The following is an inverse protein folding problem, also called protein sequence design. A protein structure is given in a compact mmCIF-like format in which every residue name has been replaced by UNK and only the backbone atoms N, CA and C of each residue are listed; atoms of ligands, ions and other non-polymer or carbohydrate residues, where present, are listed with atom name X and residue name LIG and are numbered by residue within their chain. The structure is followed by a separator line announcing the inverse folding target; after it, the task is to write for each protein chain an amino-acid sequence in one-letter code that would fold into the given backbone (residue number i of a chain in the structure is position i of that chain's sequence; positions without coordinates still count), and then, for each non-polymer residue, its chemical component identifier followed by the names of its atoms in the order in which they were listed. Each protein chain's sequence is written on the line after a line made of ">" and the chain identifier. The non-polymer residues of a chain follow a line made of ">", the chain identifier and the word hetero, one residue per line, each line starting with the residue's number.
data_IF_643564532355
#
_entry.id   IF_643564532355
#
_cell.length_a   1.000
_cell.length_b   1.000
_cell.length_c   1.000
_cell.angle_alpha   90.00
_cell.angle_beta   90.00
_cell.angle_gamma   90.00
#
_symmetry.space_group_name_H-M   'P 1'
#
loop_
_entity.id
_entity.type
_entity.pdbx_description
1 polymer ?
#
# COMPACT_ATOMS: atom_id res chain seq x y z
N UNK A 1 -26.09 -10.54 -9.71
CA UNK A 1 -26.82 -8.93 -9.25
C UNK A 1 -26.31 -8.41 -9.94
N UNK A 2 -25.21 -8.10 -10.85
CA UNK A 2 -24.81 -7.37 -11.70
C UNK A 2 -25.80 -7.32 -13.27
N UNK A 3 -26.84 -8.56 -13.72
CA UNK A 3 -27.06 -8.54 -14.84
C UNK A 3 -28.48 -7.68 -15.42
N UNK A 4 -28.83 -7.01 -14.37
CA UNK A 4 -30.36 -5.81 -14.47
C UNK A 4 -30.03 -4.53 -13.77
N UNK A 5 -28.77 -4.65 -13.40
CA UNK A 5 -28.53 -3.46 -12.76
C UNK A 5 -27.90 -2.10 -13.16
N UNK A 6 -28.53 -0.86 -13.47
CA UNK A 6 -27.37 -0.06 -14.23
C UNK A 6 -26.24 0.36 -13.39
N UNK A 7 -25.36 0.24 -13.72
CA UNK A 7 -23.95 1.01 -13.44
C UNK A 7 -23.40 2.29 -13.34
N UNK A 8 -23.65 3.45 -12.29
CA UNK A 8 -23.44 5.05 -12.59
C UNK A 8 -22.42 5.18 -11.84
N UNK A 9 -21.15 6.02 -12.48
CA UNK A 9 -20.51 6.25 -11.91
C UNK A 9 -20.10 7.77 -11.21
N UNK A 10 -20.83 8.13 -10.27
CA UNK A 10 -20.36 9.19 -9.44
C UNK A 10 -19.23 9.85 -9.59
N UNK A 11 -19.28 10.95 -10.00
CA UNK A 11 -17.97 12.46 -9.45
C UNK A 11 -17.74 12.91 -8.11
N UNK A 12 -17.01 13.10 -7.32
CA UNK A 12 -16.84 14.39 -6.01
C UNK A 12 -17.14 15.45 -6.63
N UNK A 13 -17.58 16.40 -5.72
CA UNK A 13 -18.19 17.34 -5.94
C UNK A 13 -16.97 18.73 -6.25
N UNK A 14 -16.81 19.35 -6.60
CA UNK A 14 -16.15 20.62 -6.98
C UNK A 14 -16.37 21.57 -5.53
N UNK A 15 -15.26 22.24 -5.20
CA UNK A 15 -15.23 23.06 -3.45
C UNK A 15 -16.33 24.20 -4.14
N UNK A 16 -16.56 24.41 -5.07
CA UNK A 16 -17.71 25.50 -5.25
C UNK A 16 -19.35 25.31 -5.20
N UNK A 17 -19.25 23.67 -5.45
CA UNK A 17 -20.69 23.22 -5.19
C UNK A 17 -20.62 22.57 -3.88
N UNK A 18 -19.54 22.05 -2.99
CA UNK A 18 -20.35 22.11 -2.05
C UNK A 18 -20.36 23.23 -1.03
N UNK A 19 -19.74 24.44 -1.42
CA UNK A 19 -20.16 25.79 -1.12
C UNK A 19 -21.46 25.96 -1.38
N UNK A 20 -21.44 25.89 -2.32
CA UNK A 20 -22.97 26.28 -2.59
C UNK A 20 -24.25 25.30 -1.41
N UNK A 21 -23.92 23.98 -1.58
CA UNK A 21 -24.27 23.43 -0.49
C UNK A 21 -24.55 23.94 0.73
N UNK A 22 -23.14 23.96 1.59
CA UNK A 22 -23.38 24.71 3.02
C UNK A 22 -23.82 25.83 3.34
N UNK A 23 -23.79 26.82 1.95
CA UNK A 23 -24.50 28.26 2.18
C UNK A 23 -26.09 27.65 2.43
N UNK A 24 -26.58 27.10 1.18
CA UNK A 24 -28.26 26.33 1.52
C UNK A 24 -28.11 25.81 3.26
N UNK A 25 -27.15 25.09 3.44
CA UNK A 25 -27.41 24.47 4.86
C UNK A 25 -27.28 25.29 6.09
N UNK A 26 -26.63 26.24 5.74
CA UNK A 26 -26.66 27.76 6.56
C UNK A 26 -27.88 28.76 7.16
N UNK A 27 -28.73 28.41 5.71
CA UNK A 27 -30.02 29.22 5.78
C UNK A 27 -30.81 28.56 5.93
N UNK A 28 -31.30 27.46 5.06
CA UNK A 28 -32.64 26.36 5.45
C UNK A 28 -32.52 26.30 7.15
N UNK A 29 -34.29 26.17 7.21
CA UNK A 29 -34.71 25.61 8.49
C UNK A 29 -34.57 24.74 8.71
N UNK A 30 -34.39 23.42 8.01
CA UNK A 30 -33.68 21.71 7.98
C UNK A 30 -32.32 22.04 8.41
N UNK A 31 -31.64 23.22 8.02
CA UNK A 31 -29.96 23.05 8.65
C UNK A 31 -29.83 24.16 9.66
N UNK A 32 -29.07 24.70 9.82
CA UNK A 32 -28.95 25.78 10.55
C UNK A 32 -29.68 26.98 11.05
N UNK A 33 -30.91 27.02 9.85
CA UNK A 33 -32.19 27.99 10.30
C UNK A 33 -31.49 29.85 10.01
N UNK A 34 -30.05 29.75 10.29
CA UNK A 34 -29.76 30.99 10.22
C UNK A 34 -28.97 31.12 11.61
N UNK A 35 -28.61 30.20 12.74
CA UNK A 35 -28.41 30.59 13.44
C UNK A 35 -26.93 30.70 13.65
N UNK A 36 -25.92 30.62 12.74
CA UNK A 36 -24.89 30.85 12.41
C UNK A 36 -24.63 31.47 10.88
N UNK A 37 -23.18 31.93 11.02
CA UNK A 37 -22.72 32.83 10.09
C UNK A 37 -21.40 32.79 9.87
N UNK A 38 -21.12 32.30 8.14
CA UNK A 38 -19.53 31.65 7.86
C UNK A 38 -19.42 32.32 6.48
N UNK A 39 -18.06 33.58 6.53
CA UNK A 39 -17.79 33.91 5.24
C UNK A 39 -17.52 32.47 3.74
N UNK A 40 -17.48 33.25 3.23
CA UNK A 40 -16.96 32.25 1.62
C UNK A 40 -15.79 31.52 2.05
N UNK A 41 -14.92 32.31 2.84
CA UNK A 41 -13.19 31.34 2.72
C UNK A 41 -13.65 30.30 3.76
N UNK A 42 -14.50 30.27 4.95
CA UNK A 42 -14.58 29.68 5.85
C UNK A 42 -15.38 28.64 5.57
N UNK A 43 -16.13 28.50 4.53
CA UNK A 43 -16.80 27.62 3.79
C UNK A 43 -15.91 27.13 2.61
N UNK A 44 -15.02 27.95 1.90
CA UNK A 44 -14.26 26.97 1.25
C UNK A 44 -13.37 25.99 2.05
N UNK A 45 -12.72 26.30 3.40
CA UNK A 45 -11.85 25.31 3.80
C UNK A 45 -12.82 24.09 4.17
N UNK A 46 -13.48 24.45 4.55
CA UNK A 46 -14.88 23.18 5.17
C UNK A 46 -14.86 22.53 3.99
N UNK A 47 -15.14 22.74 2.50
CA UNK A 47 -15.58 22.31 1.44
C UNK A 47 -14.16 21.49 1.42
N UNK A 48 -12.92 21.90 1.08
CA UNK A 48 -11.63 21.67 0.80
C UNK A 48 -11.25 19.97 1.73
N UNK A 49 -12.00 20.51 2.90
CA UNK A 49 -11.61 19.31 4.41
C UNK A 49 -12.64 18.07 4.27
N UNK A 50 -13.50 18.33 3.20
CA UNK A 50 -14.35 17.07 2.90
C UNK A 50 -14.29 16.26 1.18
N UNK A 51 -13.17 16.75 0.92
CA UNK A 51 -12.75 15.88 -0.18
C UNK A 51 -13.64 15.71 -1.42
N UNK A 52 -14.81 16.59 -1.26
CA UNK A 52 -16.04 16.39 -2.65
C UNK A 52 -17.03 15.78 -1.87
N UNK A 53 -17.37 15.15 -0.48
CA UNK A 53 -18.16 14.32 0.08
C UNK A 53 -19.25 15.67 0.62
N UNK A 54 -20.32 16.09 0.42
CA UNK A 54 -21.57 16.55 0.34
C UNK A 54 -21.40 16.11 2.37
N UNK A 55 -21.39 14.88 2.48
CA UNK A 55 -22.04 14.05 3.71
C UNK A 55 -21.13 14.91 4.67
N UNK A 56 -19.87 14.75 4.65
CA UNK A 56 -18.49 14.93 5.33
C UNK A 56 -18.45 16.25 5.08
N UNK A 57 -18.88 17.29 4.30
CA UNK A 57 -18.88 18.87 4.46
C UNK A 57 -20.28 19.20 5.15
N UNK A 58 -21.46 18.47 5.22
CA UNK A 58 -22.55 18.74 6.69
C UNK A 58 -22.38 18.74 7.80
N UNK A 59 -21.21 17.17 8.17
CA UNK A 59 -21.12 17.07 9.11
C UNK A 59 -20.18 17.84 9.75
N UNK A 60 -19.21 18.05 9.03
CA UNK A 60 -17.96 19.49 9.49
C UNK A 60 -18.51 20.69 9.73
N UNK A 61 -19.59 21.02 9.40
CA UNK A 61 -20.36 22.08 9.49
C UNK A 61 -21.55 22.03 10.49
N UNK A 62 -22.13 20.73 10.49
CA UNK A 62 -22.56 21.14 11.99
C UNK A 62 -21.62 20.56 13.34
N UNK A 63 -20.49 19.88 13.33
CA UNK A 63 -19.32 19.63 14.22
C UNK A 63 -19.35 21.59 14.43
N UNK A 64 -18.83 22.00 13.57
CA UNK A 64 -18.27 23.67 13.58
C UNK A 64 -19.42 24.40 14.62
N UNK A 65 -20.93 23.82 13.71
CA UNK A 65 -21.73 24.88 14.62
C UNK A 65 -22.17 24.51 16.52
N UNK A 66 -21.29 23.56 16.61
CA UNK A 66 -21.52 23.44 18.21
C UNK A 66 -20.51 24.11 18.88
N UNK A 67 -19.94 24.35 18.15
CA UNK A 67 -18.77 25.34 19.56
C UNK A 67 -18.91 26.68 18.97
N UNK A 68 -19.87 27.18 18.28
CA UNK A 68 -19.80 28.41 17.39
C UNK A 68 -21.77 29.06 18.66
N UNK A 69 -21.39 30.37 18.95
CA UNK A 69 -22.67 30.74 19.77
C UNK A 69 -24.09 30.63 18.71
N UNK A 70 -25.11 30.85 19.17
CA UNK A 70 -26.28 31.30 18.39
C UNK A 70 -26.28 33.18 18.01
N UNK A 71 -26.45 33.17 16.46
CA UNK A 71 -26.00 35.12 16.19
C UNK A 71 -24.91 34.87 15.96
N UNK A 72 -23.65 34.29 15.79
CA UNK A 72 -22.20 35.02 15.84
C UNK A 72 -21.41 33.89 14.49
N UNK A 73 -20.80 34.93 14.17
CA UNK A 73 -20.12 34.49 12.81
C UNK A 73 -19.19 33.35 13.21
N UNK A 74 -18.37 32.44 12.84
CA UNK A 74 -17.71 31.54 12.67
C UNK A 74 -16.49 32.81 12.51
N UNK A 75 -15.45 32.22 13.30
CA UNK A 75 -13.74 32.82 13.65
C UNK A 75 -12.79 31.88 12.95
N UNK A 76 -11.79 32.41 12.86
CA UNK A 76 -10.95 31.59 12.03
C UNK A 76 -10.40 30.37 13.21
N UNK A 77 -10.53 30.75 14.54
CA UNK A 77 -9.68 29.95 15.77
C UNK A 77 -10.79 28.37 15.95
N UNK A 78 -12.04 28.91 15.99
CA UNK A 78 -13.11 27.59 15.61
C UNK A 78 -13.11 26.70 15.13
N UNK A 79 -12.72 27.49 13.57
CA UNK A 79 -12.67 26.43 12.10
C UNK A 79 -11.72 25.49 12.53
N UNK A 80 -10.55 26.25 13.26
CA UNK A 80 -9.14 25.20 13.11
C UNK A 80 -9.15 24.10 14.06
N UNK A 81 -10.04 24.27 15.42
CA UNK A 81 -10.25 23.86 16.35
C UNK A 81 -11.14 22.42 15.76
N UNK A 82 -12.40 23.14 15.01
CA UNK A 82 -13.15 21.96 14.11
C UNK A 82 -13.02 20.87 13.78
N UNK A 83 -12.09 21.43 12.74
CA UNK A 83 -10.71 20.46 11.56
C UNK A 83 -10.03 19.93 12.52
N UNK A 84 -9.10 20.21 13.50
CA UNK A 84 -8.56 19.04 14.34
C UNK A 84 -9.19 17.60 14.94
N UNK A 85 -10.56 18.19 15.59
CA UNK A 85 -11.39 17.18 16.15
C UNK A 85 -11.62 15.83 14.98
N UNK A 86 -11.34 16.63 13.75
CA UNK A 86 -12.12 15.63 12.79
C UNK A 86 -10.98 14.78 11.92
N UNK A 87 -9.52 15.27 12.07
CA UNK A 87 -8.46 14.28 11.78
C UNK A 87 -8.42 13.51 12.25
N UNK A 88 -8.46 13.27 13.68
CA UNK A 88 -8.78 12.40 14.51
C UNK A 88 -9.83 10.99 14.66
N UNK A 89 -11.19 11.58 13.59
CA UNK A 89 -12.30 10.83 12.93
C UNK A 89 -11.68 10.32 11.81
N UNK A 90 -11.02 10.31 11.33
CA UNK A 90 -9.93 9.94 9.71
C UNK A 90 -10.87 8.59 9.61
N UNK A 91 -11.35 8.56 8.79
CA UNK A 91 -12.32 7.32 7.75
C UNK A 91 -11.06 5.86 7.39
N UNK A 92 -10.34 5.20 8.86
CA UNK A 92 -9.81 4.25 8.05
C UNK A 92 -9.93 3.22 7.27
N UNK A 93 -11.76 3.29 7.14
CA UNK A 93 -12.84 2.44 6.27
C UNK A 93 -12.96 2.66 5.04
N UNK A 94 -12.79 3.92 4.74
CA UNK A 94 -13.17 4.22 3.57
C UNK A 94 -12.35 3.79 2.17
N UNK A 95 -12.94 3.97 1.16
CA UNK A 95 -12.61 3.95 -0.29
C UNK A 95 -11.38 4.81 -0.36
N UNK A 96 -11.26 6.16 0.08
CA UNK A 96 -9.97 7.14 0.01
C UNK A 96 -8.87 6.47 0.39
N UNK A 97 -8.88 5.44 1.35
CA UNK A 97 -7.32 4.75 2.28
C UNK A 97 -7.07 4.07 1.43
N UNK A 98 -7.91 3.33 0.39
CA UNK A 98 -7.86 2.47 -0.69
C UNK A 98 -6.97 2.50 -1.81
N UNK A 99 -7.98 4.12 -2.25
CA UNK A 99 -7.04 4.75 -3.08
C UNK A 99 -5.50 5.26 -3.40
N UNK A 100 -5.29 5.62 -1.97
CA UNK A 100 -4.36 6.52 -1.61
C UNK A 100 -3.22 5.66 -1.59
N UNK A 101 -2.95 4.22 -0.39
CA UNK A 101 -2.41 4.04 -0.75
C UNK A 101 -1.99 3.01 -2.04
N UNK A 102 -2.42 2.76 -2.76
CA UNK A 102 -2.57 2.05 -4.22
C UNK A 102 -2.26 3.21 -5.07
N UNK A 103 -1.94 4.62 -5.07
CA UNK A 103 -1.45 5.61 -5.76
C UNK A 103 -0.08 5.26 -5.36
N UNK A 104 0.39 5.31 -3.89
CA UNK A 104 1.87 5.36 -3.47
C UNK A 104 2.18 4.06 -3.79
N UNK A 105 1.64 3.23 -4.10
CA UNK A 105 2.63 1.51 -4.12
C UNK A 105 2.55 2.02 -5.53
N UNK A 106 1.25 2.42 -6.35
CA UNK A 106 1.92 2.68 -8.03
C UNK A 106 2.89 3.66 -8.53
N UNK A 107 2.93 4.31 -8.18
CA UNK A 107 3.85 5.43 -8.16
C UNK A 107 5.18 5.04 -7.98
N UNK A 108 5.73 4.29 -5.85
CA UNK A 108 7.01 3.66 -6.14
C UNK A 108 7.29 2.52 -6.97
N UNK A 109 6.19 1.62 -7.47
CA UNK A 109 6.21 0.95 -8.75
C UNK A 109 7.34 1.54 -9.87
N UNK A 110 6.42 2.52 -10.44
CA UNK A 110 6.38 2.81 -11.58
C UNK A 110 7.82 3.83 -11.17
N UNK A 111 8.92 3.93 -10.28
CA UNK A 111 9.89 4.71 -10.05
C UNK A 111 9.56 6.41 -10.17
N UNK A 112 8.42 6.26 -9.86
CA UNK A 112 7.62 8.36 -9.36
C UNK A 112 8.08 8.30 -8.63
N UNK A 113 9.33 9.24 -7.65
CA UNK A 113 10.27 9.65 -6.45
C UNK A 113 9.60 10.94 -6.51
N UNK A 114 8.83 11.71 -6.61
CA UNK A 114 7.96 12.95 -6.75
C UNK A 114 6.65 12.32 -6.32
N UNK A 115 5.52 11.40 -6.72
CA UNK A 115 4.63 11.44 -6.86
C UNK A 115 4.65 10.27 -5.24
N UNK A 116 5.41 9.22 -5.05
CA UNK A 116 5.78 8.98 -3.88
C UNK A 116 5.79 9.47 -2.82
N UNK A 117 6.94 10.31 -2.80
CA UNK A 117 6.94 11.72 -1.88
C UNK A 117 5.22 12.35 -1.65
N UNK A 118 4.86 12.89 -2.76
CA UNK A 118 3.31 12.99 -2.41
C UNK A 118 2.36 12.57 -1.57
N UNK A 119 2.25 11.25 -2.62
CA UNK A 119 1.34 10.61 -1.75
C UNK A 119 1.45 10.06 0.23
N UNK A 120 2.78 9.54 0.00
CA UNK A 120 3.25 8.88 1.96
C UNK A 120 2.99 10.31 2.70
N UNK A 121 3.23 11.86 2.25
CA UNK A 121 2.94 12.85 2.85
C UNK A 121 1.19 12.85 2.90
N UNK A 122 0.24 13.20 2.04
CA UNK A 122 -0.88 13.18 1.81
C UNK A 122 -1.79 12.33 2.71
N UNK A 123 -1.04 10.73 2.91
CA UNK A 123 -1.51 10.10 3.78
C UNK A 123 -0.76 9.99 5.49
N UNK A 124 0.35 10.90 5.70
CA UNK A 124 0.65 11.06 6.90
C UNK A 124 -0.35 12.14 7.18
N UNK A 125 -0.15 13.29 6.84
CA UNK A 125 -1.17 14.31 7.12
C UNK A 125 -2.75 14.05 7.22
N UNK A 126 -2.78 13.10 6.60
CA UNK A 126 -4.16 12.46 6.60
C UNK A 126 -4.89 12.18 7.75
N UNK A 127 -3.81 11.46 8.55
CA UNK A 127 -3.90 10.79 9.85
C UNK A 127 -3.77 9.23 9.71
N UNK A 128 -3.66 8.60 8.96
CA UNK A 128 -3.29 7.33 8.58
C UNK A 128 -2.30 6.90 9.78
N UNK A 129 -2.66 5.36 9.55
CA UNK A 129 -1.73 4.35 10.42
C UNK A 129 -0.03 4.54 9.79
N UNK A 130 0.52 4.98 10.77
CA UNK A 130 1.73 4.81 10.18
C UNK A 130 2.99 3.50 10.56
N UNK A 131 1.77 3.04 11.13
CA UNK A 131 2.39 0.92 11.12
C UNK A 131 1.80 0.52 9.78
N UNK A 132 0.38 1.17 9.40
CA UNK A 132 0.05 0.62 8.07
C UNK A 132 1.25 0.61 6.53
N UNK A 133 1.38 2.04 6.74
CA UNK A 133 2.31 2.34 5.84
C UNK A 133 3.51 1.95 6.15
N UNK A 134 4.22 1.60 7.05
CA UNK A 134 5.47 0.91 7.46
C UNK A 134 5.57 -0.77 6.52
N UNK A 135 4.16 -1.29 6.88
CA UNK A 135 3.92 -2.64 6.60
C UNK A 135 3.75 -2.86 4.91
N UNK A 136 3.34 -1.80 4.49
CA UNK A 136 3.25 -1.60 3.18
C UNK A 136 4.17 -1.33 2.09
N UNK A 137 5.43 -0.63 2.91
CA UNK A 137 6.63 -0.11 2.43
C UNK A 137 7.31 -2.10 2.45
N UNK A 138 7.04 -2.29 3.07
CA UNK A 138 7.63 -3.28 3.09
C UNK A 138 7.37 -4.73 2.54
N UNK A 139 6.03 -4.50 2.42
CA UNK A 139 5.35 -5.49 1.10
C UNK A 139 6.22 -4.67 -0.82
N UNK A 140 6.53 -3.58 -0.53
CA UNK A 140 6.83 -3.12 -1.93
C UNK A 140 8.22 -3.68 -2.27
N UNK A 141 9.08 -3.21 -1.22
CA UNK A 141 10.38 -3.72 -1.12
C UNK A 141 10.67 -5.01 -1.16
N UNK A 142 9.98 -6.40 -1.15
CA UNK A 142 9.85 -7.43 -1.69
C UNK A 142 9.13 -7.92 -2.84
N UNK A 143 7.94 -7.36 -2.75
CA UNK A 143 7.54 -7.39 -4.16
C UNK A 143 7.71 -6.72 -5.70
N UNK A 144 8.24 -5.42 -5.62
CA UNK A 144 8.39 -5.12 -6.77
C UNK A 144 10.09 -4.43 -6.86
N UNK A 145 10.63 -4.61 -5.86
CA UNK A 145 12.37 -4.17 -5.84
C UNK A 145 12.94 -5.39 -5.60
N UNK A 146 12.51 -6.76 -5.09
CA UNK A 146 13.01 -8.15 -4.67
C UNK A 146 14.53 -8.31 -5.09
N UNK A 147 14.82 -9.59 -5.79
CA UNK A 147 16.40 -9.51 -6.01
C UNK A 147 17.45 -8.13 -6.93
N UNK A 148 16.39 -7.39 -7.60
CA UNK A 148 17.24 -6.13 -8.33
C UNK A 148 18.02 -5.61 -6.98
N UNK A 149 17.70 -5.44 -5.89
CA UNK A 149 18.49 -4.52 -4.84
C UNK A 149 18.19 -5.02 -3.55
N UNK A 150 18.68 -5.92 -3.15
CA UNK A 150 18.53 -7.33 -1.89
C UNK A 150 18.78 -5.79 -0.43
N UNK A 151 19.22 -4.78 -0.58
CA UNK A 151 19.04 -4.30 0.81
C UNK A 151 17.25 -3.31 1.09
N UNK A 152 17.00 -2.96 0.18
CA UNK A 152 15.64 -2.69 -0.08
C UNK A 152 14.56 -3.24 1.58
N UNK A 153 14.79 -4.32 1.46
CA UNK A 153 14.35 -4.93 2.64
C UNK A 153 14.57 -4.67 3.77
N UNK A 154 15.55 -4.56 4.21
CA UNK A 154 16.21 -4.21 5.35
C UNK A 154 16.29 -2.83 5.20
N UNK A 155 16.67 -1.79 4.47
CA UNK A 155 16.03 -0.59 4.33
C UNK A 155 14.80 -0.20 5.11
N UNK A 156 13.91 -0.68 4.24
CA UNK A 156 11.99 -0.67 4.63
C UNK A 156 11.89 -1.12 6.31
N UNK A 157 12.61 -2.05 6.52
CA UNK A 157 12.56 -2.18 8.04
C UNK A 157 13.22 -1.57 8.71
N UNK A 158 14.70 -0.87 8.82
CA UNK A 158 15.27 -0.35 9.40
C UNK A 158 14.24 1.53 9.44
N UNK A 159 13.53 1.78 8.65
CA UNK A 159 13.16 2.86 8.38
C UNK A 159 11.79 2.91 9.65
N UNK A 160 10.86 0.97 9.79
CA UNK A 160 9.95 1.44 10.21
C UNK A 160 10.30 1.16 11.86
N UNK A 161 11.49 0.36 12.00
CA UNK A 161 12.13 0.56 13.04
C UNK A 161 12.67 2.22 13.64
N UNK A 162 12.86 2.84 13.22
CA UNK A 162 13.03 4.52 13.23
C UNK A 162 12.13 5.02 13.86
N UNK A 163 10.68 4.86 12.82
CA UNK A 163 9.58 5.20 12.80
C UNK A 163 8.82 5.07 14.39
N UNK A 164 9.07 3.77 14.47
CA UNK A 164 8.80 3.29 16.12
C UNK A 164 9.51 3.95 17.25
N UNK A 165 10.96 4.37 17.08
CA UNK A 165 11.64 4.79 18.44
C UNK A 165 11.58 5.77 18.23
N UNK A 166 11.40 6.77 17.27
CA UNK A 166 10.96 8.44 16.95
C UNK A 166 9.96 9.11 17.47
N UNK A 167 8.46 8.15 16.73
CA UNK A 167 7.08 8.60 16.82
C UNK A 167 7.04 9.66 16.21
N UNK A 168 5.60 10.35 16.24
CA UNK A 168 5.42 11.71 15.46
C UNK A 168 5.98 12.83 16.16
N UNK A 169 6.72 13.92 14.78
CA UNK A 169 6.59 14.01 13.83
C UNK A 169 7.95 13.17 13.43
N UNK A 170 8.96 13.47 13.97
CA UNK A 170 10.45 12.75 13.44
C UNK A 170 10.55 11.55 13.02
N UNK A 171 9.74 11.04 13.53
CA UNK A 171 9.93 9.29 12.78
C UNK A 171 9.11 9.29 11.45
N UNK A 172 8.42 9.95 11.24
CA UNK A 172 7.55 10.08 9.70
C UNK A 172 8.54 10.42 8.62
N UNK A 173 9.46 11.10 8.58
CA UNK A 173 10.18 11.20 7.47
C UNK A 173 11.32 9.91 7.43
N UNK A 174 11.51 8.85 8.19
CA UNK A 174 12.07 7.86 8.10
C UNK A 174 11.35 7.13 6.95
N UNK A 175 9.80 6.95 7.32
CA UNK A 175 8.93 6.07 6.53
C UNK A 175 8.64 6.80 5.18
N UNK A 176 8.91 8.41 5.06
CA UNK A 176 9.33 8.91 4.17
C UNK A 176 10.39 8.89 3.03
N UNK A 177 11.62 8.86 3.29
CA UNK A 177 12.85 8.70 3.40
C UNK A 177 12.91 6.70 2.38
N UNK A 178 12.03 5.68 3.38
CA UNK A 178 12.17 4.86 2.63
C UNK A 178 10.87 4.66 1.61
N UNK A 179 9.89 5.79 1.30
CA UNK A 179 9.07 5.25 -0.01
C UNK A 179 10.25 6.00 -1.28
N UNK A 180 10.87 7.31 -0.90
CA UNK A 180 11.81 7.90 -2.10
C UNK A 180 12.72 6.95 -2.29
N UNK A 181 13.36 5.88 -2.08
CA UNK A 181 14.08 4.89 -1.73
C UNK A 181 13.80 4.05 -2.41
N UNK A 182 12.66 3.58 -2.31
CA UNK A 182 12.03 2.50 -3.10
C UNK A 182 11.57 2.41 -4.65
N UNK A 183 11.46 4.57 -4.38
CA UNK A 183 11.13 4.54 -5.70
C UNK A 183 12.02 4.86 -6.81
N UNK A 184 12.97 4.72 -6.03
CA UNK A 184 14.29 4.85 -6.50
C UNK A 184 15.30 3.87 -7.37
N UNK A 185 14.72 3.17 -6.42
CA UNK A 185 15.61 1.45 -6.39
C UNK A 185 15.24 0.66 -8.13
N UNK A 186 16.21 -0.10 -8.55
CA UNK A 186 16.16 -0.91 -9.14
C UNK A 186 14.80 -1.97 -8.98
N UNK A 187 13.84 -1.93 -10.23
CA UNK A 187 12.42 -2.83 -10.48
C UNK A 187 12.67 -4.20 -10.40
N UNK A 188 12.14 -5.13 -9.59
CA UNK A 188 11.84 -6.26 -10.26
C UNK A 188 10.42 -7.39 -9.57
N UNK A 189 9.98 -7.76 -9.84
CA UNK A 189 9.02 -8.34 -9.43
C UNK A 189 9.12 -10.43 -9.80
N UNK A 190 10.31 -10.63 -10.21
CA UNK A 190 10.72 -11.68 -10.43
C UNK A 190 10.42 -13.01 -9.36
N UNK A 191 10.50 -12.70 -8.23
CA UNK A 191 10.51 -13.59 -6.65
C UNK A 191 9.05 -13.33 -6.98
N UNK A 192 8.25 -12.65 -6.87
CA UNK A 192 6.62 -12.29 -7.32
C UNK A 192 5.78 -13.64 -7.90
N UNK A 193 6.85 -13.48 -9.54
CA UNK A 193 5.99 -13.85 -10.35
C UNK A 193 6.31 -15.61 -10.16
N UNK A 194 7.55 -15.81 -9.97
CA UNK A 194 7.96 -16.93 -9.65
C UNK A 194 7.42 -17.59 -8.29
N UNK A 195 7.54 -17.06 -7.46
CA UNK A 195 6.08 -17.56 -6.19
C UNK A 195 4.84 -18.04 -6.89
N UNK A 196 4.62 -16.90 -7.11
CA UNK A 196 3.06 -17.56 -7.78
C UNK A 196 3.04 -18.93 -8.67
N UNK A 197 3.92 -18.37 -9.72
CA UNK A 197 3.71 -20.02 -10.18
C UNK A 197 4.05 -21.02 -10.03
N UNK A 198 5.30 -21.22 -8.81
CA UNK A 198 5.42 -22.19 -8.19
C UNK A 198 4.22 -22.55 -6.92
N UNK A 199 3.96 -21.90 -6.49
CA UNK A 199 2.24 -22.17 -5.89
C UNK A 199 1.74 -23.03 -6.72
N UNK A 200 1.32 -22.39 -8.05
CA UNK A 200 0.07 -22.57 -8.94
C UNK A 200 0.52 -24.13 -9.38
N UNK A 201 2.12 -24.82 -9.43
CA UNK A 201 2.43 -25.90 -9.74
C UNK A 201 1.88 -26.62 -8.79
N UNK A 202 2.36 -26.10 -7.81
CA UNK A 202 2.37 -26.83 -6.35
C UNK A 202 0.81 -27.74 -6.25
N UNK A 203 -0.29 -26.99 -6.43
CA UNK A 203 -1.88 -27.32 -6.52
C UNK A 203 -2.09 -28.10 -7.72
N UNK A 204 -1.66 -28.06 -8.71
CA UNK A 204 -1.71 -28.68 -9.92
C UNK A 204 -1.37 -29.64 -10.53
N UNK A 205 -0.01 -30.17 -9.58
CA UNK A 205 0.30 -31.41 -9.83
C UNK A 205 -0.18 -32.64 -9.03
N UNK A 206 0.46 -33.93 -9.11
CA UNK A 206 0.30 -34.58 -8.16
C UNK A 206 1.72 -34.25 -7.22
N UNK A 207 1.12 -34.81 -5.65
CA UNK A 207 2.13 -34.69 -4.27
C UNK A 207 3.25 -35.89 -4.58
N UNK A 208 4.13 -35.29 -5.67
CA UNK A 208 4.81 -36.19 -6.22
C UNK A 208 5.92 -36.56 -4.88
N UNK A 209 6.97 -37.60 -4.46
CA UNK A 209 7.77 -37.43 -3.48
C UNK A 209 8.98 -36.93 -3.89
N UNK A 210 9.95 -36.13 -2.48
CA UNK A 210 11.22 -35.64 -3.09
C UNK A 210 12.01 -36.68 -3.65
N UNK A 211 12.38 -36.50 -4.67
CA UNK A 211 13.45 -37.32 -5.73
C UNK A 211 14.55 -38.06 -4.68
N UNK A 212 14.62 -39.43 -4.81
CA UNK A 212 15.68 -40.32 -3.85
C UNK A 212 17.27 -39.59 -3.30
N UNK A 213 17.63 -39.14 -4.76
CA UNK A 213 19.09 -38.55 -3.60
C UNK A 213 18.94 -37.12 -3.23
N UNK A 214 18.00 -36.40 -2.76
CA UNK A 214 18.22 -35.78 -2.37
C UNK A 214 16.75 -35.45 -1.27
N UNK A 215 17.15 -36.97 -0.59
CA UNK A 215 16.50 -37.68 0.50
C UNK A 215 17.10 -37.44 1.71
N UNK A 216 16.94 -37.33 3.26
CA UNK A 216 17.64 -37.58 3.90
C UNK A 216 17.70 -38.86 4.15
N UNK A 217 19.34 -39.65 4.72
CA UNK A 217 19.31 -40.60 4.89
C UNK A 217 20.22 -40.93 5.88
N UNK A 218 19.24 -40.04 6.78
CA UNK A 218 20.39 -40.49 9.02
C UNK A 218 19.93 -41.75 9.41
N UNK A 219 19.38 -42.53 8.80
CA UNK A 219 19.51 -44.47 9.49
C UNK A 219 19.76 -44.97 8.38
N UNK A 220 19.97 -46.25 9.10
CA UNK A 220 21.03 -47.63 8.54
C UNK A 220 19.75 -47.69 7.42
N UNK A 221 18.25 -48.20 8.08
CA UNK A 221 17.23 -48.84 7.28
C UNK A 221 17.06 -47.43 5.86
N UNK A 222 17.20 -46.41 6.23
CA UNK A 222 16.95 -45.09 5.07
C UNK A 222 17.86 -45.22 4.10
N UNK A 223 19.09 -45.47 4.34
CA UNK A 223 20.14 -46.06 3.32
C UNK A 223 20.25 -47.09 2.61
N UNK A 224 19.68 -48.43 3.02
CA UNK A 224 19.25 -49.56 2.93
C UNK A 224 17.60 -49.55 1.53
N UNK A 225 17.21 -48.53 1.81
CA UNK A 225 15.83 -47.94 1.13
C UNK A 225 16.51 -47.27 0.07
N UNK A 226 17.64 -46.50 -0.14
CA UNK A 226 18.54 -45.83 -1.22
C UNK A 226 18.16 -44.55 -1.05
N UNK A 227 17.94 -44.08 0.61
CA UNK A 227 17.92 -42.45 0.22
C UNK A 227 19.28 -41.87 0.28
N UNK A 228 19.53 -41.06 -0.08
CA UNK A 228 20.33 -40.22 -0.53
C UNK A 228 21.36 -40.65 -1.44
N UNK A 229 20.92 -41.64 -2.12
CA UNK A 229 21.80 -42.61 -2.94
C UNK A 229 21.63 -41.68 -4.11
N UNK A 230 23.17 -41.60 -4.62
CA UNK A 230 23.42 -40.66 -6.09
C UNK A 230 23.43 -39.21 -5.68
N UNK A 231 23.07 -38.74 -4.36
CA UNK A 231 23.24 -37.27 -4.12
C UNK A 231 25.09 -36.73 -4.59
N UNK A 232 24.96 -36.11 -5.18
CA UNK A 232 26.32 -35.06 -5.44
C UNK A 232 26.34 -33.53 -4.80
N UNK A 233 27.61 -33.56 -4.31
CA UNK A 233 27.56 -32.33 -3.22
C UNK A 233 28.48 -31.59 -4.04
N UNK A 234 27.75 -30.42 -4.19
CA UNK A 234 28.38 -29.56 -5.35
C UNK A 234 29.78 -28.77 -4.98
N UNK A 235 30.00 -28.95 -3.87
CA UNK A 235 31.27 -28.07 -3.38
C UNK A 235 32.84 -29.06 -4.00
N UNK A 236 32.18 -30.55 -3.40
CA UNK A 236 33.04 -31.73 -4.09
C UNK A 236 33.20 -32.18 -5.76
N UNK A 237 31.84 -31.77 -5.89
CA UNK A 237 31.99 -32.01 -7.61
C UNK A 237 31.41 -30.99 -8.25
N UNK A 238 31.72 -30.04 -8.77
CA UNK A 238 31.22 -28.33 -9.28
C UNK A 238 29.79 -28.96 -10.30
N UNK A 239 30.30 -29.49 -10.97
CA UNK A 239 29.43 -30.27 -12.20
C UNK A 239 28.37 -30.78 -11.90
N UNK A 240 27.90 -30.68 -10.65
CA UNK A 240 26.56 -31.24 -10.03
C UNK A 240 25.61 -30.07 -9.67
N UNK A 241 25.93 -28.78 -9.97
CA UNK A 241 25.66 -27.90 -10.38
C UNK A 241 24.33 -27.80 -11.05
N UNK A 242 25.04 -28.24 -12.48
CA UNK A 242 24.15 -28.20 -13.71
C UNK A 242 23.62 -29.30 -14.11
N UNK A 243 24.35 -30.59 -13.91
CA UNK A 243 23.81 -32.08 -14.00
C UNK A 243 22.91 -32.80 -13.12
N UNK A 244 22.64 -32.30 -12.11
CA UNK A 244 21.94 -32.60 -11.19
C UNK A 244 20.73 -31.97 -10.78
N UNK A 245 19.72 -32.87 -11.50
CA UNK A 245 18.14 -31.82 -11.38
C UNK A 245 17.47 -32.25 -9.66
N UNK A 246 17.07 -31.25 -9.01
CA UNK A 246 16.48 -30.68 -7.63
C UNK A 246 14.86 -30.72 -8.22
N UNK A 247 14.55 -30.67 -8.89
CA UNK A 247 12.99 -30.63 -9.20
C UNK A 247 12.69 -32.36 -9.30
N UNK A 248 11.30 -32.61 -8.96
CA UNK A 248 10.42 -33.78 -9.10
C UNK A 248 10.97 -33.86 -11.00
N UNK A 249 10.71 -35.61 -11.30
CA UNK A 249 10.80 -35.49 -12.87
C UNK A 249 9.99 -34.82 -13.61
N UNK A 250 8.32 -34.62 -13.12
CA UNK A 250 7.67 -34.11 -13.83
C UNK A 250 7.88 -32.27 -14.36
N UNK A 251 8.93 -31.89 -13.35
CA UNK A 251 9.32 -30.35 -13.27
C UNK A 251 10.63 -30.06 -13.82
N UNK A 252 10.71 -31.27 -14.21
CA UNK A 252 12.79 -31.28 -14.95
C UNK A 252 12.77 -30.35 -15.52
N UNK A 253 12.17 -29.70 -16.06
CA UNK A 253 12.65 -28.66 -17.21
C UNK A 253 11.91 -27.61 -16.94
N UNK A 254 10.69 -27.36 -15.90
CA UNK A 254 10.22 -26.02 -15.07
C UNK A 254 11.09 -25.10 -14.83
N UNK A 255 11.25 -23.58 -14.97
CA UNK A 255 12.34 -22.62 -14.67
C UNK A 255 11.35 -21.47 -14.61
N UNK A 256 11.32 -21.47 -12.98
CA UNK A 256 10.59 -20.06 -12.31
C UNK A 256 11.18 -18.76 -13.00
N UNK A 257 12.47 -18.50 -12.48
CA UNK A 257 13.10 -17.85 -12.35
C UNK A 257 13.52 -17.62 -14.16
N UNK A 258 13.28 -17.08 -14.97
CA UNK A 258 13.38 -16.61 -16.81
C UNK A 258 14.54 -15.35 -16.35
N UNK A 259 15.38 -15.85 -17.28
CA UNK A 259 16.28 -14.48 -18.02
C UNK A 259 15.16 -13.11 -18.26
N UNK A 260 15.63 -12.00 -17.41
CA UNK A 260 15.33 -11.31 -18.29
C UNK A 260 15.08 -10.80 -19.41
N UNK A 261 13.94 -10.55 -20.75
CA UNK A 261 14.36 -10.61 -22.15
C UNK A 261 15.54 -9.38 -21.90
N UNK A 262 16.69 -9.58 -23.20
CA UNK A 262 17.40 -8.47 -23.84
C UNK A 262 16.89 -7.18 -23.37
N UNK A 263 17.58 -5.79 -23.08
CA UNK A 263 17.07 -4.56 -23.25
C UNK A 263 16.39 -4.61 -24.85
N UNK A 264 15.82 -3.21 -25.02
CA UNK A 264 14.92 -3.53 -26.43
C UNK A 264 16.68 -2.68 -27.12
N UNK A 265 16.67 -2.93 -28.43
CA UNK A 265 18.02 -2.54 -28.48
C UNK A 265 17.11 -0.68 -28.93
N UNK A 266 18.65 -0.09 -28.74
CA UNK A 266 18.31 1.60 -28.58
C UNK A 266 18.09 1.61 -30.17
N UNK A 267 17.18 2.60 -30.55
CA UNK A 267 16.90 3.35 -31.92
C UNK A 267 17.90 3.79 -32.47
#
# INVERSE_FOLDING_TARGET
>A
VISRSRVLILQPLAPDELVALLERALADVRGLGGRMRAGRDALLRIAHASDGDARRALNLLETVSTLVRDGEELDDATLVQALQRKQLAYDKSGEEHYNLISALHKSIRNSDDNASLYWITRMLEAGEDRDFLARRLIRIAVEDIGLADAFALRIALDGADAWQRLGTPEGELALVQVAVYLARARKSNAVYVAYDQAREDVQRTAAEPVPLHLRNASTRLMKEAGYGAGYRYAHDDPAARDEMKCLPPSLAERRYFRKPPPPPANP
#
